data_IF_755644886760
#
_entry.id   IF_755644886760
#
_cell.length_a   1.000
_cell.length_b   1.000
_cell.length_c   1.000
_cell.angle_alpha   90.00
_cell.angle_beta   90.00
_cell.angle_gamma   90.00
#
_symmetry.space_group_name_H-M   'P 1'
#
loop_
_entity.id
_entity.type
_entity.pdbx_description
1 polymer ?
#
# COMPACT_ATOMS: atom_id res chain seq x y z
N UNK A 1 -2.92 18.55 21.88
CA UNK A 1 -4.54 17.39 21.83
C UNK A 1 -4.03 15.96 21.32
N UNK A 2 -2.57 15.76 21.30
CA UNK A 2 -2.13 13.96 20.75
C UNK A 2 -2.28 13.32 21.15
N UNK A 3 -2.48 13.60 22.79
CA UNK A 3 -2.66 12.23 23.87
C UNK A 3 -4.42 11.60 24.05
N UNK A 4 -5.62 12.50 23.96
CA UNK A 4 -6.76 11.86 23.96
C UNK A 4 -6.94 11.16 22.44
N UNK A 5 -6.40 11.56 21.53
CA UNK A 5 -6.87 10.54 20.49
C UNK A 5 -5.86 9.20 20.30
N UNK A 6 -5.05 9.34 20.89
CA UNK A 6 -3.94 7.85 21.05
C UNK A 6 -4.71 6.83 22.30
N UNK A 7 -5.30 7.62 23.79
CA UNK A 7 -5.90 6.67 24.01
C UNK A 7 -6.97 5.71 24.13
N UNK A 8 -7.81 6.77 23.22
CA UNK A 8 -8.96 6.06 22.48
C UNK A 8 -8.96 5.21 21.20
N UNK A 9 -7.79 5.30 20.40
CA UNK A 9 -6.93 4.15 19.55
C UNK A 9 -6.60 3.23 20.46
N UNK A 10 -5.73 3.12 21.28
CA UNK A 10 -5.21 2.20 22.38
C UNK A 10 -6.49 1.39 22.96
N UNK A 11 -7.56 1.54 23.40
CA UNK A 11 -8.61 1.10 23.72
C UNK A 11 -9.15 0.51 22.65
N UNK A 12 -9.43 1.00 21.39
CA UNK A 12 -9.99 0.55 20.26
C UNK A 12 -9.07 -0.58 20.09
N UNK A 13 -7.94 -0.41 20.09
CA UNK A 13 -6.95 -1.54 19.73
C UNK A 13 -6.91 -2.63 20.72
N UNK A 14 -6.43 -2.48 22.08
CA UNK A 14 -7.11 -3.91 22.42
C UNK A 14 -8.24 -4.61 22.62
N UNK A 15 -9.70 -4.17 21.77
CA UNK A 15 -10.45 -4.50 21.49
C UNK A 15 -10.59 -5.41 20.56
N UNK A 16 -10.09 -4.87 19.44
CA UNK A 16 -9.86 -6.18 18.03
C UNK A 16 -8.55 -6.44 18.63
N UNK A 17 -8.83 -8.11 18.50
CA UNK A 17 -7.72 -8.83 18.45
C UNK A 17 -6.50 -8.53 18.41
N UNK A 18 -5.25 -8.66 19.06
CA UNK A 18 -3.84 -8.32 18.35
C UNK A 18 -3.83 -8.84 16.85
N UNK A 19 -4.29 -9.70 16.56
CA UNK A 19 -4.16 -10.23 14.88
C UNK A 19 -4.58 -9.13 13.38
N UNK A 20 -5.54 -8.47 14.55
CA UNK A 20 -6.26 -7.38 13.25
C UNK A 20 -4.80 -6.47 13.25
N UNK A 21 -4.17 -6.05 14.10
CA UNK A 21 -3.09 -5.09 13.59
C UNK A 21 -2.20 -5.91 12.83
N UNK A 22 -1.74 -7.24 13.32
CA UNK A 22 -0.74 -8.04 12.04
C UNK A 22 -1.51 -7.72 10.89
N UNK A 23 -2.42 -8.19 10.72
CA UNK A 23 -3.12 -8.28 9.11
C UNK A 23 -2.86 -7.10 8.27
N UNK A 24 -3.10 -5.72 9.17
CA UNK A 24 -3.25 -4.47 8.55
C UNK A 24 -1.18 -4.10 8.53
N UNK A 25 -0.73 -4.67 9.55
CA UNK A 25 0.92 -4.68 9.22
C UNK A 25 1.15 -5.20 8.23
N UNK A 26 0.63 -6.59 7.63
CA UNK A 26 1.32 -7.39 6.51
C UNK A 26 0.75 -6.61 5.31
N UNK A 27 -0.63 -6.14 5.21
CA UNK A 27 -1.10 -5.24 4.16
C UNK A 27 -0.34 -4.22 3.80
N UNK A 28 -0.24 -3.22 4.90
CA UNK A 28 1.07 -2.07 4.73
C UNK A 28 2.61 -2.20 3.95
N UNK A 29 3.10 -3.73 4.36
CA UNK A 29 4.31 -4.12 4.22
C UNK A 29 4.52 -4.55 2.38
N UNK A 30 2.83 -5.22 2.21
CA UNK A 30 2.74 -5.60 0.87
C UNK A 30 2.98 -4.35 -0.35
N UNK A 31 2.00 -3.25 -0.01
CA UNK A 31 1.53 -1.95 -0.10
C UNK A 31 3.19 -1.53 -0.84
N UNK A 32 3.96 -1.53 0.52
CA UNK A 32 5.09 -0.63 0.14
C UNK A 32 6.53 -1.36 -0.26
N UNK A 33 6.26 -2.51 -0.31
CA UNK A 33 7.51 -3.32 -1.40
C UNK A 33 7.27 -3.27 -2.27
N UNK A 34 5.41 -3.00 -3.17
CA UNK A 34 5.17 -2.90 -4.85
C UNK A 34 5.37 -1.61 -4.92
N UNK A 35 5.20 -0.67 -4.13
CA UNK A 35 6.01 0.94 -4.32
C UNK A 35 7.53 1.16 -4.51
N UNK A 36 7.78 0.18 -3.70
CA UNK A 36 9.22 0.70 -3.35
C UNK A 36 9.93 -0.01 -4.75
N UNK A 37 9.34 -1.38 -5.29
CA UNK A 37 9.78 -2.21 -6.21
C UNK A 37 9.33 -1.65 -7.88
N UNK A 38 8.28 -0.28 -7.86
CA UNK A 38 8.23 0.18 -9.25
C UNK A 38 9.27 1.53 -9.19
N UNK A 39 9.44 1.78 -7.49
CA UNK A 39 10.43 3.48 -7.74
C UNK A 39 11.27 2.84 -8.36
N UNK A 40 12.46 1.67 -7.44
CA UNK A 40 13.38 1.03 -8.29
C UNK A 40 13.18 1.01 -9.37
N UNK A 41 12.70 0.53 -10.03
CA UNK A 41 12.50 0.26 -11.44
C UNK A 41 12.41 1.45 -12.20
N UNK A 42 11.49 2.34 -11.64
CA UNK A 42 11.51 3.50 -12.64
C UNK A 42 13.20 4.47 -12.88
N UNK A 43 13.72 3.85 -11.74
CA UNK A 43 15.42 4.38 -11.60
C UNK A 43 15.99 3.63 -12.55
N UNK A 44 16.10 2.31 -12.85
CA UNK A 44 16.98 1.72 -13.46
C UNK A 44 16.78 1.41 -14.46
N UNK A 45 15.52 1.27 -15.05
CA UNK A 45 14.95 1.12 -16.75
C UNK A 45 14.78 2.29 -17.37
N UNK A 46 14.56 3.26 -16.74
CA UNK A 46 13.76 4.84 -17.32
C UNK A 46 13.12 4.69 -18.37
N UNK A 47 12.23 3.58 -18.56
CA UNK A 47 11.13 3.63 -19.49
C UNK A 47 10.18 2.37 -19.15
N UNK A 48 8.38 2.51 -19.09
CA UNK A 48 7.96 0.84 -19.14
C UNK A 48 7.10 1.04 -18.06
N UNK A 49 6.60 0.23 -18.22
CA UNK A 49 5.10 -0.28 -17.31
C UNK A 49 5.87 -1.68 -16.23
N UNK A 50 5.68 -0.93 -15.00
CA UNK A 50 6.35 -2.68 -13.98
C UNK A 50 5.59 -3.83 -13.39
N UNK A 51 3.97 -3.59 -13.94
CA UNK A 51 3.26 -4.94 -13.93
C UNK A 51 2.04 -5.33 -14.70
N UNK A 52 2.11 -4.47 -16.14
CA UNK A 52 1.40 -5.01 -17.20
C UNK A 52 0.01 -4.50 -16.84
N UNK A 53 -0.98 -4.12 -17.86
CA UNK A 53 -2.20 -3.58 -18.01
C UNK A 53 -3.15 -4.81 -17.40
N UNK A 54 -3.51 -3.58 -16.22
CA UNK A 54 -4.63 -4.21 -15.23
C UNK A 54 -5.99 -3.93 -15.99
N UNK A 55 -6.81 -4.92 -17.00
CA UNK A 55 -7.88 -3.98 -17.13
C UNK A 55 -9.05 -5.36 -16.10
N UNK A 56 -10.04 -4.58 -15.77
CA UNK A 56 -10.67 -5.24 -14.64
C UNK A 56 -12.44 -4.76 -16.19
N UNK A 57 -12.72 -5.89 -16.53
CA UNK A 57 -14.19 -5.78 -16.87
C UNK A 57 -15.22 -4.38 -16.82
N UNK A 58 -15.12 -4.39 -16.24
CA UNK A 58 -15.58 -2.85 -15.95
C UNK A 58 -15.42 -1.39 -16.15
N UNK A 59 -14.13 -1.62 -16.94
CA UNK A 59 -13.91 -0.33 -18.02
C UNK A 59 -12.35 0.49 -17.04
N UNK A 60 -12.34 0.04 -15.66
CA UNK A 60 -11.09 0.69 -15.17
C UNK A 60 -9.79 -0.02 -15.11
N UNK A 61 -8.96 0.60 -16.06
CA UNK A 61 -7.48 0.31 -16.86
C UNK A 61 -6.60 0.93 -15.80
N UNK A 62 -5.84 0.45 -14.96
CA UNK A 62 -4.78 1.00 -14.21
C UNK A 62 -3.49 1.05 -14.89
N UNK A 63 -2.99 1.77 -15.37
CA UNK A 63 -1.55 1.92 -15.82
C UNK A 63 -0.63 2.23 -14.69
N UNK A 64 0.48 1.19 -14.25
CA UNK A 64 1.64 1.94 -13.74
C UNK A 64 2.77 2.13 -14.94
N UNK A 65 2.58 3.24 -15.22
CA UNK A 65 3.90 3.75 -16.19
C UNK A 65 4.75 4.66 -15.13
N UNK A 66 6.15 4.34 -15.67
CA UNK A 66 7.03 5.13 -15.13
C UNK A 66 7.13 6.13 -16.26
N UNK A 67 6.44 7.17 -15.80
CA UNK A 67 6.94 8.37 -16.72
C UNK A 67 8.33 9.21 -16.58
N UNK A 68 8.70 9.76 -16.98
CA UNK A 68 10.18 10.65 -16.95
C UNK A 68 9.50 12.00 -16.78
#
# INVERSE_FOLDING_TARGET
>A
MVTRARFRFDQAIVRHDAWFLVFVAVILALGATLITGMAIWCVVNQHGAFTGRWAWKSGLQVYFECRR
#
